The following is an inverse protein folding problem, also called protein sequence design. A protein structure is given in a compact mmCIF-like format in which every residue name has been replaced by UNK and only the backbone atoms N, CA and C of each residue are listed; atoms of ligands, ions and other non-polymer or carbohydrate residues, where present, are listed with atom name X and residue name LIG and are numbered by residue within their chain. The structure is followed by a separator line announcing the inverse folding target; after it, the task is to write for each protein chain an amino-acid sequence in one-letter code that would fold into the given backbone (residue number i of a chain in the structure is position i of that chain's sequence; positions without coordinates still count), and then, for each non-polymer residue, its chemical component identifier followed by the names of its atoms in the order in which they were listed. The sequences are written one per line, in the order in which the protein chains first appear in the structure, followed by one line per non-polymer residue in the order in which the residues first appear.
data_IF_281388760747
#
_entry.id   IF_281388760747
#
_cell.length_a   1.000
_cell.length_b   1.000
_cell.length_c   1.000
_cell.angle_alpha   90.00
_cell.angle_beta   90.00
_cell.angle_gamma   90.00
#
_symmetry.space_group_name_H-M   'P 1'
#
loop_
_entity.id
_entity.type
_entity.pdbx_description
1 polymer ?
#
# COMPACT_ATOMS: atom_id res chain seq x y z
N UNK A 1 -21.53 -24.95 2.24
CA UNK A 1 -20.43 -23.77 1.18
C UNK A 1 -21.06 -22.81 0.84
N UNK A 2 -20.90 -21.41 0.57
CA UNK A 2 -21.37 -20.52 -0.22
C UNK A 2 -19.41 -19.95 -0.93
N UNK A 3 -19.48 -19.70 -2.10
CA UNK A 3 -18.14 -18.98 -2.82
C UNK A 3 -18.60 -18.22 -3.43
N UNK A 4 -17.96 -16.90 -3.29
CA UNK A 4 -18.45 -15.96 -4.47
C UNK A 4 -17.24 -14.63 -4.05
N UNK A 5 -17.60 -13.13 -4.61
CA UNK A 5 -16.67 -11.73 -4.89
C UNK A 5 -17.73 -10.97 -4.31
N UNK A 6 -17.65 -10.86 -2.68
CA UNK A 6 -18.83 -10.32 -1.95
C UNK A 6 -18.17 -9.08 -0.91
N UNK A 7 -18.77 -8.14 -1.06
CA UNK A 7 -18.32 -6.62 -0.34
C UNK A 7 -19.40 -6.70 1.03
N UNK A 8 -18.58 -7.40 2.07
CA UNK A 8 -18.89 -7.78 3.60
C UNK A 8 -18.77 -6.84 4.34
N UNK A 9 -19.62 -5.38 4.93
CA UNK A 9 -19.18 -4.93 5.94
C UNK A 9 -18.86 -5.76 7.12
N UNK A 10 -17.33 -5.35 8.12
CA UNK A 10 -16.48 -5.31 9.05
C UNK A 10 -15.68 -6.25 8.89
N UNK A 11 -14.99 -6.33 7.67
CA UNK A 11 -13.71 -7.06 7.37
C UNK A 11 -13.00 -6.00 6.73
N UNK A 12 -11.72 -6.45 6.56
CA UNK A 12 -10.41 -5.54 6.74
C UNK A 12 -10.11 -5.61 4.71
N UNK A 13 -10.38 -4.53 4.05
CA UNK A 13 -10.41 -4.20 2.85
C UNK A 13 -8.74 -4.48 2.97
N UNK A 14 -7.78 -3.18 3.50
CA UNK A 14 -6.13 -3.41 4.06
C UNK A 14 -5.85 -3.60 5.53
N UNK A 15 -4.29 -3.79 5.70
CA UNK A 15 -3.85 -4.25 6.72
C UNK A 15 -4.29 -2.61 7.22
N UNK A 16 -4.98 -2.49 8.45
CA UNK A 16 -5.21 -1.51 9.63
C UNK A 16 -6.42 -1.19 9.14
N UNK A 17 -7.23 -1.39 7.53
CA UNK A 17 -8.62 -0.62 7.61
C UNK A 17 -9.36 -1.17 7.13
N UNK A 18 -10.84 -1.44 8.16
CA UNK A 18 -12.25 -2.43 8.20
C UNK A 18 -12.70 -1.65 6.80
N UNK A 19 -13.72 -2.10 6.29
CA UNK A 19 -14.69 -1.51 5.23
C UNK A 19 -15.98 -1.82 6.15
N UNK A 20 -16.60 -0.47 6.72
CA UNK A 20 -18.33 -0.17 7.10
C UNK A 20 -18.80 -0.30 5.91
N UNK A 21 -18.77 -0.54 4.65
CA UNK A 21 -19.67 -0.55 3.91
C UNK A 21 -19.91 -1.87 3.37
N UNK A 22 -21.28 -2.30 2.39
CA UNK A 22 -21.18 -3.66 1.93
C UNK A 22 -22.27 -4.49 2.55
N UNK A 23 -22.45 -6.12 2.16
CA UNK A 23 -23.53 -6.65 2.60
C UNK A 23 -23.40 -7.09 4.51
N UNK A 24 -24.72 -7.03 4.70
CA UNK A 24 -24.66 -7.35 5.99
C UNK A 24 -24.48 -9.27 5.96
N UNK A 25 -23.34 -9.02 6.89
CA UNK A 25 -22.70 -10.39 7.38
C UNK A 25 -23.79 -11.21 7.43
N UNK A 26 -25.22 -11.26 8.42
CA UNK A 26 -26.32 -11.73 8.55
C UNK A 26 -26.82 -12.62 7.60
N UNK A 27 -26.66 -12.29 6.02
CA UNK A 27 -27.15 -12.76 4.50
C UNK A 27 -26.66 -14.56 4.54
N UNK A 28 -25.60 -14.64 5.24
CA UNK A 28 -24.89 -15.31 4.74
C UNK A 28 -24.78 -16.68 6.11
N UNK A 29 -25.62 -16.03 7.06
CA UNK A 29 -26.01 -17.13 8.70
C UNK A 29 -26.13 -18.95 7.98
N UNK A 30 -26.94 -18.85 7.05
CA UNK A 30 -27.71 -19.89 6.09
C UNK A 30 -26.22 -20.90 5.98
N UNK A 31 -24.99 -20.77 5.85
CA UNK A 31 -23.99 -21.62 5.46
C UNK A 31 -23.11 -21.74 5.95
N UNK A 32 -22.70 -22.97 6.20
CA UNK A 32 -21.62 -23.33 7.29
C UNK A 32 -20.10 -22.68 7.24
N UNK A 33 -19.44 -22.26 5.94
CA UNK A 33 -18.51 -21.74 5.50
C UNK A 33 -18.82 -20.92 4.75
N UNK A 34 -18.49 -19.54 3.88
CA UNK A 34 -18.48 -18.49 3.20
C UNK A 34 -17.01 -18.13 2.81
N UNK A 35 -16.61 -18.33 1.40
CA UNK A 35 -15.19 -18.04 0.94
C UNK A 35 -15.60 -17.05 -0.20
N UNK A 36 -14.60 -15.76 0.13
CA UNK A 36 -15.23 -14.40 -1.10
C UNK A 36 -13.85 -14.09 -1.08
N UNK A 37 -13.69 -13.64 -2.19
CA UNK A 37 -12.40 -12.65 -2.88
C UNK A 37 -13.60 -10.99 -2.59
N UNK A 38 -12.85 -10.13 -3.28
CA UNK A 38 -13.04 -8.53 -3.38
C UNK A 38 -11.68 -8.00 -2.35
N UNK A 39 -12.18 -8.00 -1.18
CA UNK A 39 -10.41 -7.73 -0.32
C UNK A 39 -9.37 -8.03 -0.84
N UNK A 40 -7.93 -7.59 -1.13
CA UNK A 40 -6.76 -8.01 -1.27
C UNK A 40 -6.38 -8.41 -0.13
N UNK A 41 -6.56 -8.25 1.43
CA UNK A 41 -5.99 -8.46 2.68
C UNK A 41 -6.75 -9.78 2.95
N UNK A 42 -6.29 -10.62 3.61
CA UNK A 42 -6.17 -11.81 4.17
C UNK A 42 -7.44 -11.64 5.40
N UNK A 43 -8.67 -11.79 5.80
CA UNK A 43 -9.38 -11.77 7.12
C UNK A 43 -10.38 -12.96 7.20
N UNK A 44 -10.61 -13.02 8.40
CA UNK A 44 -11.84 -14.01 8.65
C UNK A 44 -12.61 -13.89 9.94
N UNK A 45 -13.96 -14.16 10.45
CA UNK A 45 -14.24 -14.29 11.75
C UNK A 45 -14.51 -15.91 11.68
N UNK A 46 -13.94 -17.14 11.08
CA UNK A 46 -13.93 -18.05 11.57
C UNK A 46 -15.41 -19.13 10.65
N UNK A 47 -15.75 -17.89 10.33
CA UNK A 47 -17.62 -17.92 9.20
C UNK A 47 -16.91 -17.95 7.97
N UNK A 48 -17.13 -16.73 7.93
CA UNK A 48 -16.52 -16.15 6.43
C UNK A 48 -14.49 -15.44 6.19
N UNK A 49 -14.10 -16.24 5.44
CA UNK A 49 -13.17 -15.99 5.05
C UNK A 49 -12.67 -14.90 3.99
N UNK A 50 -12.36 -14.16 3.91
CA UNK A 50 -11.54 -13.17 2.83
C UNK A 50 -10.34 -14.18 2.33
N UNK A 51 -10.03 -14.83 1.12
CA UNK A 51 -8.96 -15.38 1.27
C UNK A 51 -7.60 -14.50 0.90
N UNK A 52 -8.00 -13.02 0.02
CA UNK A 52 -7.01 -12.62 -0.43
C UNK A 52 -6.77 -12.75 -1.63
N UNK A 53 -5.38 -12.02 -2.23
CA UNK A 53 -4.75 -12.06 -3.08
C UNK A 53 -3.69 -13.31 -3.54
N UNK A 54 -3.69 -13.91 -4.63
CA UNK A 54 -2.48 -14.76 -4.84
C UNK A 54 -0.89 -14.15 -4.71
N UNK A 55 -1.00 -13.32 -5.04
CA UNK A 55 0.50 -11.92 -5.20
C UNK A 55 0.08 -10.66 -5.10
N UNK A 56 1.03 -9.58 -4.77
CA UNK A 56 0.49 -8.71 -4.97
C UNK A 56 0.28 -7.68 -6.56
N UNK A 57 -0.50 -7.38 -6.49
CA UNK A 57 -1.41 -6.08 -7.50
C UNK A 57 -0.87 -4.68 -7.37
N UNK A 58 -0.91 -4.25 -6.09
CA UNK A 58 -0.57 -2.55 -5.84
C UNK A 58 0.29 -2.42 -4.65
N UNK A 59 0.85 -1.11 -4.74
CA UNK A 59 1.81 -0.91 -3.32
C UNK A 59 0.96 -1.10 -2.15
N UNK A 60 -0.13 -0.95 -1.59
CA UNK A 60 -1.21 -1.24 -0.81
C UNK A 60 -0.70 -2.37 -0.55
N UNK A 61 -0.88 -3.25 -0.81
CA UNK A 61 -0.62 -5.25 -0.71
C UNK A 61 1.11 -5.55 -0.29
N UNK A 62 2.23 -4.39 -0.39
CA UNK A 62 3.47 -4.52 -0.09
C UNK A 62 3.56 -5.12 1.17
N UNK A 63 4.49 -5.75 1.50
CA UNK A 63 4.94 -6.45 2.85
C UNK A 63 3.40 -7.19 3.50
N UNK A 64 2.62 -7.51 2.73
CA UNK A 64 1.70 -8.45 3.46
C UNK A 64 1.22 -9.80 2.69
N UNK A 65 1.28 -10.77 3.63
CA UNK A 65 1.24 -12.02 3.15
C UNK A 65 0.67 -12.19 1.71
N UNK A 66 0.73 -12.89 0.42
CA UNK A 66 -0.14 -13.50 -0.55
C UNK A 66 0.10 -14.75 -0.78
N UNK A 67 -0.82 -15.49 -1.12
CA UNK A 67 -1.10 -16.36 -1.75
C UNK A 67 -2.71 -17.56 -1.44
N UNK A 68 -2.63 -18.39 -1.87
CA UNK A 68 -3.97 -18.84 -2.72
C UNK A 68 -4.08 -20.66 -1.02
N UNK A 69 -5.23 -20.79 -0.72
CA UNK A 69 -5.60 -21.74 -0.10
C UNK A 69 -6.04 -23.32 -0.23
N UNK A 70 -5.69 -24.26 0.27
CA UNK A 70 -6.26 -25.93 -0.20
C UNK A 70 -6.97 -25.68 0.75
N UNK A 71 -8.67 -26.47 0.40
CA UNK A 71 -9.51 -26.27 1.19
C UNK A 71 -10.03 -27.94 0.93
N UNK A 72 -10.01 -28.88 2.09
CA UNK A 72 -9.90 -30.22 2.41
C UNK A 72 -11.61 -30.56 2.53
N UNK A 73 -12.42 -31.06 1.35
CA UNK A 73 -13.97 -30.79 1.99
C UNK A 73 -14.26 -32.06 3.22
N UNK A 74 -12.96 -33.02 3.56
CA UNK A 74 -13.76 -34.28 4.10
C UNK A 74 -13.13 -33.93 5.98
N UNK A 75 -12.20 -32.67 6.15
CA UNK A 75 -11.83 -32.56 7.23
C UNK A 75 -12.40 -31.11 7.65
N UNK A 76 -12.67 -30.38 6.30
CA UNK A 76 -12.95 -29.02 6.64
C UNK A 76 -12.00 -27.83 6.78
N UNK A 77 -11.02 -28.32 6.72
CA UNK A 77 -9.62 -27.23 7.39
C UNK A 77 -9.26 -26.90 5.76
N UNK A 78 -9.26 -25.37 6.42
CA UNK A 78 -8.56 -24.50 5.35
C UNK A 78 -7.33 -23.91 5.46
N UNK A 79 -6.49 -24.62 4.41
CA UNK A 79 -4.89 -24.42 4.78
C UNK A 79 -4.10 -22.87 3.50
N UNK A 80 -3.72 -22.09 4.12
CA UNK A 80 -3.29 -21.03 3.23
C UNK A 80 -1.64 -21.47 3.06
N UNK A 81 -1.49 -21.65 1.81
CA UNK A 81 0.06 -21.89 1.20
C UNK A 81 0.68 -20.34 0.46
N UNK A 82 1.45 -20.10 1.26
CA UNK A 82 2.32 -18.71 1.15
C UNK A 82 2.82 -18.46 0.06
N UNK A 83 2.75 -17.49 -0.66
CA UNK A 83 3.21 -17.03 -2.12
C UNK A 83 4.99 -16.74 -1.62
N UNK A 84 5.93 -16.89 -1.93
CA UNK A 84 7.42 -16.38 -1.70
C UNK A 84 8.02 -15.78 -2.45
N UNK A 85 7.15 -14.98 -3.25
CA UNK A 85 7.50 -14.25 -4.57
C UNK A 85 6.79 -12.98 -4.20
N UNK A 86 7.77 -11.87 -3.91
CA UNK A 86 6.72 -10.45 -4.15
C UNK A 86 7.53 -9.70 -5.29
N UNK A 87 6.62 -8.79 -5.52
CA UNK A 87 7.23 -7.77 -6.90
C UNK A 87 7.58 -6.86 -6.52
N UNK A 88 6.71 -6.00 -5.13
CA UNK A 88 7.28 -4.94 -4.65
C UNK A 88 8.40 -4.97 -4.07
N UNK A 89 9.22 -3.24 -4.00
CA UNK A 89 10.43 -3.57 -2.71
C UNK A 89 10.14 -2.44 -2.60
N UNK A 90 10.71 -1.80 -1.38
CA UNK A 90 11.19 -0.64 -0.47
C UNK A 90 12.25 -0.95 -0.23
N UNK A 91 13.29 0.23 -1.03
CA UNK A 91 14.60 0.61 -0.28
C UNK A 91 14.51 1.89 -0.08
N UNK A 92 15.12 2.36 1.41
CA UNK A 92 15.70 3.95 2.01
C UNK A 92 17.14 4.12 1.84
N UNK A 93 17.00 5.59 0.94
CA UNK A 93 18.48 6.24 1.60
C UNK A 93 18.60 7.10 2.41
N UNK A 94 19.49 7.15 3.42
CA UNK A 94 19.41 7.74 4.33
C UNK A 94 21.33 7.65 4.49
N UNK A 95 21.80 9.17 4.17
CA UNK A 95 23.42 8.85 4.03
C UNK A 95 23.92 10.10 5.42
N UNK A 96 22.99 10.34 6.49
CA UNK A 96 23.51 11.46 7.39
C UNK A 96 24.27 10.98 8.35
N UNK A 97 23.58 9.62 8.97
CA UNK A 97 24.22 9.12 10.65
C UNK A 97 24.53 7.59 10.02
N UNK A 98 24.70 7.21 9.36
CA UNK A 98 24.93 5.64 8.99
C UNK A 98 25.04 5.69 7.37
N UNK A 99 25.70 4.38 6.87
CA UNK A 99 26.37 4.57 5.31
C UNK A 99 24.68 3.82 4.63
N UNK A 100 24.56 4.09 3.52
CA UNK A 100 23.46 3.70 3.16
C UNK A 100 23.28 2.46 3.02
N UNK A 101 22.04 1.74 3.01
CA UNK A 101 22.05 0.20 2.62
C UNK A 101 22.73 -0.08 1.78
N UNK A 102 23.29 -1.97 1.78
CA UNK A 102 24.26 -2.46 0.86
C UNK A 102 23.00 -3.09 0.14
N UNK A 103 22.92 -2.75 -1.61
CA UNK A 103 21.88 -3.09 -2.52
C UNK A 103 22.17 -4.99 -2.89
N UNK A 104 23.58 -4.89 -2.53
CA UNK A 104 23.91 -6.48 -2.90
C UNK A 104 23.35 -7.65 -1.97
N UNK A 105 22.73 -7.16 -0.87
CA UNK A 105 21.73 -7.91 0.20
C UNK A 105 20.37 -7.94 -0.45
N UNK A 106 20.06 -7.17 -0.93
CA UNK A 106 18.34 -7.20 -1.44
C UNK A 106 17.98 -7.63 -2.74
N UNK A 107 17.03 -8.75 -2.84
CA UNK A 107 16.76 -9.33 -4.13
C UNK A 107 16.14 -8.09 -4.47
N UNK A 108 16.49 -7.43 -5.54
CA UNK A 108 15.43 -6.42 -6.67
C UNK A 108 15.49 -6.46 -8.44
N UNK A 109 15.72 -7.66 -8.59
CA UNK A 109 15.80 -7.90 -10.00
C UNK A 109 14.19 -8.26 -9.79
N UNK A 110 13.58 -7.52 -11.32
CA UNK A 110 12.75 -7.72 -11.83
C UNK A 110 11.70 -7.07 -10.94
N UNK A 111 11.29 -6.44 -9.83
CA UNK A 111 10.55 -6.04 -9.01
C UNK A 111 10.80 -4.54 -9.63
N UNK A 112 9.30 -3.80 -8.86
CA UNK A 112 8.70 -2.34 -8.80
C UNK A 112 9.08 -2.42 -7.88
N UNK A 113 10.10 -0.92 -7.45
CA UNK A 113 11.04 -0.22 -6.45
C UNK A 113 10.81 0.83 -6.20
N UNK A 114 10.31 1.55 -5.19
CA UNK A 114 10.04 2.66 -4.19
C UNK A 114 11.19 3.09 -3.44
N UNK A 115 11.99 3.80 -4.01
CA UNK A 115 13.34 4.48 -3.25
C UNK A 115 12.36 5.82 -2.45
N UNK A 116 13.05 5.61 -0.93
CA UNK A 116 12.71 6.38 -0.11
C UNK A 116 13.85 7.03 0.06
N UNK A 117 13.94 8.30 0.13
CA UNK A 117 15.18 9.22 0.02
C UNK A 117 15.04 9.96 1.45
N UNK A 118 15.69 9.47 2.70
CA UNK A 118 15.39 10.16 4.32
C UNK A 118 16.21 11.71 3.87
N UNK A 119 17.41 11.17 4.12
CA UNK A 119 18.54 12.30 3.79
C UNK A 119 19.27 12.15 2.35
N UNK A 120 19.98 12.85 2.21
CA UNK A 120 20.46 12.92 0.80
C UNK A 120 21.80 14.21 1.63
N UNK A 121 22.75 13.64 1.88
CA UNK A 121 23.83 14.95 2.23
C UNK A 121 25.12 15.09 1.48
N UNK A 122 25.25 13.86 0.75
CA UNK A 122 26.29 13.67 -0.22
C UNK A 122 25.74 13.67 -1.53
N UNK A 123 25.31 14.35 -2.21
CA UNK A 123 25.16 13.84 -3.82
C UNK A 123 25.75 12.64 -4.59
N UNK A 124 27.11 13.17 -4.63
CA UNK A 124 28.31 11.99 -5.01
C UNK A 124 27.80 10.52 -4.61
N UNK A 125 27.67 10.42 -3.46
CA UNK A 125 27.37 8.93 -3.05
C UNK A 125 25.69 8.92 -3.35
N UNK A 126 25.09 9.61 -3.14
CA UNK A 126 23.63 9.31 -3.92
C UNK A 126 23.56 9.21 -5.17
N UNK A 127 24.24 9.68 -6.08
CA UNK A 127 24.35 9.17 -7.52
C UNK A 127 24.86 7.63 -8.13
N UNK A 128 26.08 7.20 -7.55
CA UNK A 128 26.56 6.23 -7.43
C UNK A 128 25.54 4.95 -6.44
N UNK A 129 24.97 5.38 -5.80
CA UNK A 129 23.60 4.61 -5.40
C UNK A 129 22.19 4.33 -6.11
N UNK A 130 22.32 5.53 -6.42
CA UNK A 130 20.61 5.23 -7.97
C UNK A 130 21.83 4.95 -8.98
N UNK A 131 22.95 4.85 -9.61
CA UNK A 131 23.53 4.16 -10.92
C UNK A 131 23.69 2.21 -10.29
N UNK A 132 23.86 2.23 -8.85
CA UNK A 132 23.93 0.98 -8.95
C UNK A 132 22.37 0.01 -8.95
N UNK A 133 21.39 0.76 -8.40
CA UNK A 133 20.28 0.76 -8.18
C UNK A 133 19.61 0.09 -8.98
N UNK A 134 19.87 1.12 -10.51
CA UNK A 134 19.41 1.08 -11.95
C UNK A 134 20.01 -0.53 -12.01
N UNK A 135 21.49 -0.86 -12.07
CA UNK A 135 21.87 -2.16 -12.25
C UNK A 135 21.83 -3.09 -12.20
N UNK A 136 21.24 -3.05 -10.53
CA UNK A 136 20.06 -4.29 -10.42
C UNK A 136 18.89 -4.86 -11.36
N UNK A 137 18.63 -4.68 -12.50
CA UNK A 137 17.23 -5.09 -13.55
C UNK A 137 16.40 -4.85 -12.69
N UNK A 138 16.14 -4.12 -12.22
CA UNK A 138 14.62 -3.74 -11.46
C UNK A 138 13.35 -3.07 -12.45
N UNK A 139 12.20 -3.64 -12.43
CA UNK A 139 11.79 -3.28 -13.59
C UNK A 139 11.06 -2.11 -13.45
N UNK A 140 10.90 -1.35 -12.48
CA UNK A 140 10.81 -0.17 -12.47
C UNK A 140 11.39 0.99 -10.87
N UNK A 141 12.16 1.52 -10.95
CA UNK A 141 12.21 2.60 -9.85
C UNK A 141 11.79 3.78 -9.94
N UNK A 142 10.92 4.05 -8.52
CA UNK A 142 10.02 5.00 -8.16
C UNK A 142 10.63 6.24 -7.42
N UNK A 143 11.35 6.92 -7.43
CA UNK A 143 11.71 7.57 -6.06
C UNK A 143 11.26 8.85 -5.41
N UNK A 144 10.87 8.89 -4.33
CA UNK A 144 10.38 9.51 -3.39
C UNK A 144 11.04 10.44 -2.36
N UNK A 145 11.58 11.55 -2.66
CA UNK A 145 11.76 12.23 -1.24
C UNK A 145 10.82 12.57 -0.01
N UNK A 146 11.27 11.97 1.05
CA UNK A 146 10.74 11.88 1.97
C UNK A 146 11.00 13.37 2.70
N UNK A 147 9.56 14.29 2.78
CA UNK A 147 9.51 15.04 3.34
C UNK A 147 9.58 15.69 4.84
N UNK A 148 9.19 14.71 5.56
CA UNK A 148 8.75 14.10 7.13
C UNK A 148 9.56 15.09 7.85
N UNK A 149 10.62 15.89 7.85
CA UNK A 149 11.50 16.49 8.21
C UNK A 149 11.27 17.90 8.42
N UNK A 150 10.17 18.48 7.68
CA UNK A 150 9.44 19.42 7.31
C UNK A 150 8.00 19.72 8.31
N UNK A 151 7.82 18.98 9.24
CA UNK A 151 6.69 18.45 10.06
C UNK A 151 7.94 18.76 11.43
N UNK A 152 7.77 19.79 11.95
CA UNK A 152 7.97 20.05 13.39
C UNK A 152 6.62 20.40 13.71
N UNK A 153 6.18 18.98 14.52
CA UNK A 153 4.62 19.24 15.22
C UNK A 153 4.48 17.95 15.09
N UNK A 154 3.98 17.00 16.13
CA UNK A 154 3.14 15.95 16.97
C UNK A 154 2.44 15.38 15.95
N UNK A 155 2.33 14.19 15.02
CA UNK A 155 1.65 13.41 14.00
C UNK A 155 1.94 11.75 14.11
N UNK A 156 1.52 11.44 15.41
CA UNK A 156 1.79 9.75 15.64
C UNK A 156 0.58 9.34 14.21
N UNK A 157 0.63 9.84 13.39
CA UNK A 157 0.08 8.51 12.28
C UNK A 157 1.01 8.59 11.02
N UNK A 158 0.98 7.32 10.91
CA UNK A 158 1.90 6.84 9.76
C UNK A 158 1.33 7.88 8.37
N UNK A 159 2.28 8.58 8.17
CA UNK A 159 1.12 9.22 6.80
C UNK A 159 1.68 8.04 5.54
N UNK A 160 0.34 7.87 5.56
CA UNK A 160 -0.03 7.09 3.74
C UNK A 160 -0.01 8.13 2.71
N UNK A 161 1.54 8.28 2.68
CA UNK A 161 2.11 8.67 0.87
C UNK A 161 1.28 8.75 -0.39
N UNK A 162 0.57 7.44 0.14
CA UNK A 162 -0.72 7.19 -1.28
C UNK A 162 -1.78 8.26 -1.02
N UNK A 163 -1.71 9.14 0.15
CA UNK A 163 -3.18 9.56 -0.11
C UNK A 163 -2.62 11.22 -0.80
N UNK A 164 -2.56 11.50 -2.09
CA UNK A 164 -2.02 12.62 -2.85
C UNK A 164 -2.77 13.93 -2.34
N UNK A 165 -4.26 13.74 -1.59
CA UNK A 165 -4.85 14.65 -0.91
C UNK A 165 -4.67 14.91 0.15
N UNK A 166 -3.87 14.39 1.48
CA UNK A 166 -3.30 14.52 2.04
C UNK A 166 -1.92 15.51 2.05
N UNK A 167 -0.96 14.79 1.32
CA UNK A 167 -0.05 15.77 0.86
C UNK A 167 -0.09 17.26 -0.09
N UNK A 168 -1.47 17.09 -1.05
CA UNK A 168 -1.59 18.37 -1.40
C UNK A 168 -1.98 19.43 -0.29
N UNK A 169 -3.15 18.55 0.16
CA UNK A 169 -3.67 19.73 1.85
C UNK A 169 -2.58 20.06 2.49
N UNK A 170 -1.56 19.14 2.66
CA UNK A 170 -0.16 20.21 3.68
C UNK A 170 0.62 20.79 3.53
N UNK A 171 1.06 20.68 1.82
CA UNK A 171 1.71 21.77 0.40
C UNK A 171 0.78 22.59 0.53
N UNK A 172 -0.61 23.01 0.31
CA UNK A 172 -0.67 24.41 0.60
C UNK A 172 -0.48 24.99 1.97
N UNK A 173 -0.76 24.63 3.28
CA UNK A 173 -0.99 25.11 4.32
C UNK A 173 0.53 24.95 4.84
N UNK A 174 1.77 24.55 3.78
CA UNK A 174 2.90 25.22 3.90
C UNK A 174 3.53 26.57 3.31
N UNK A 175 2.59 26.39 2.61
CA UNK A 175 3.01 27.73 0.71
C UNK A 175 2.15 29.24 2.06
N UNK A 176 3.48 30.23 2.06
CA UNK A 176 2.83 31.54 2.09
C UNK A 176 2.32 32.30 1.07
N UNK A 177 0.42 32.50 1.29
CA UNK A 177 -0.37 33.45 0.49
C UNK A 177 -0.95 33.92 1.10
N UNK A 178 -1.52 34.71 0.15
CA UNK A 178 -2.77 36.11 0.51
C UNK A 178 -4.01 35.30 -0.30
N UNK A 179 -4.10 34.13 -0.71
CA UNK A 179 -5.21 33.48 -0.96
C UNK A 179 -5.97 32.63 0.09
N UNK A 180 -7.55 32.90 0.23
CA UNK A 180 -7.93 31.55 1.25
C UNK A 180 -7.42 30.15 0.80
N UNK A 181 -6.91 29.64 1.94
CA UNK A 181 -6.13 28.18 1.87
C UNK A 181 -7.37 27.25 1.76
N UNK A 182 -8.58 27.14 2.67
CA UNK A 182 -9.53 26.16 2.56
C UNK A 182 -10.14 26.06 1.13
N UNK A 183 -10.37 28.02 0.46
CA UNK A 183 -11.01 27.65 -0.85
C UNK A 183 -10.11 26.79 -1.81
N UNK A 184 -8.91 26.59 -1.85
CA UNK A 184 -7.37 25.92 -2.29
C UNK A 184 -7.99 24.59 -2.54
N UNK A 185 -7.76 24.10 -1.11
CA UNK A 185 -8.14 22.66 -0.79
C UNK A 185 -9.18 22.39 -1.05
N UNK A 186 -10.56 22.95 -0.94
CA UNK A 186 -11.58 22.25 -2.10
C UNK A 186 -11.37 21.90 -3.42
N UNK A 187 -10.91 23.20 -3.84
CA UNK A 187 -10.67 23.14 -5.45
C UNK A 187 -10.16 22.33 -6.09
N UNK A 188 -9.21 21.73 -5.28
CA UNK A 188 -7.88 20.49 -5.32
C UNK A 188 -8.57 19.60 -5.19
N UNK A 189 -9.33 19.72 -3.88
CA UNK A 189 -10.48 18.11 -3.76
C UNK A 189 -11.36 17.74 -5.40
N UNK A 190 -11.70 18.95 -5.46
CA UNK A 190 -12.43 18.64 -6.76
C UNK A 190 -11.86 18.29 -8.03
N UNK A 191 -10.72 19.28 -8.13
CA UNK A 191 -9.83 18.50 -9.54
C UNK A 191 -9.21 17.06 -9.63
N UNK A 192 -8.80 16.83 -8.16
CA UNK A 192 -8.47 15.67 -8.13
C UNK A 192 -9.92 14.02 -8.07
N UNK A 193 -10.67 14.50 -7.21
CA UNK A 193 -11.94 13.34 -7.92
C UNK A 193 -12.37 13.41 -9.34
N UNK A 194 -12.07 14.97 -10.12
CA UNK A 194 -12.80 14.80 -11.34
C UNK A 194 -11.73 14.23 -12.10
N UNK A 195 -10.25 14.13 -11.83
CA UNK A 195 -9.04 13.60 -12.76
C UNK A 195 -9.20 11.70 -12.53
N UNK A 196 -9.46 11.28 -11.51
CA UNK A 196 -9.59 9.84 -10.60
C UNK A 196 -11.02 9.19 -11.70
N UNK A 197 -11.72 9.60 -11.57
CA UNK A 197 -13.23 9.24 -12.80
C UNK A 197 -12.65 9.35 -14.23
N UNK A 198 -11.62 10.08 -14.61
CA UNK A 198 -11.50 10.40 -16.25
C UNK A 198 -10.31 9.01 -16.18
N UNK A 199 -9.91 8.71 -15.13
CA UNK A 199 -8.39 7.20 -15.96
C UNK A 199 -9.24 6.26 -15.73
N UNK A 200 -10.94 5.81 -15.62
CA UNK A 200 -11.30 4.72 -15.88
C UNK A 200 -12.21 4.48 -16.87
N UNK A 201 -11.65 5.06 -18.00
CA UNK A 201 -12.31 5.12 -19.35
C UNK A 201 -11.89 4.13 -20.11
#
# INVERSE_FOLDING_TARGET
ICMGHFEIAGFAMYRGMESHDGLDKTIFDKFDLVFSGHYHHRSDDKHIYYLGNPYELTWQDYNDPRGFHLFDLSTRELEFITNPYSMFARVTYDDKDTDPVDLDTLELKDKYVKLIVANKTDYYKFDRFIQKLYNMGCHEIKIVEDMSEFEDGEIGEEINLEDTLSVLSHYIDSVETDLDKESIKTFMKTLYTEAVNVEVV
#
